data_IF_455187214492
#
_entry.id   IF_455187214492
#
_cell.length_a   1.000
_cell.length_b   1.000
_cell.length_c   1.000
_cell.angle_alpha   90.00
_cell.angle_beta   90.00
_cell.angle_gamma   90.00
#
_symmetry.space_group_name_H-M   'P 1'
#
loop_
_entity.id
_entity.type
_entity.pdbx_description
1 polymer ?
#
# COMPACT_ATOMS: atom_id res chain seq x y z
N UNK A 1 -56.68 66.44 -13.38
CA UNK A 1 -55.99 66.07 -14.55
C UNK A 1 -55.09 64.83 -13.79
N UNK A 2 -55.19 64.02 -14.56
CA UNK A 2 -54.33 62.48 -14.44
C UNK A 2 -54.24 62.07 -12.92
N UNK A 3 -53.67 60.53 -12.96
CA UNK A 3 -54.34 58.94 -13.49
C UNK A 3 -53.77 58.35 -12.31
N UNK A 4 -54.55 57.31 -12.35
CA UNK A 4 -54.31 55.87 -11.71
C UNK A 4 -53.04 55.38 -11.42
N UNK A 5 -53.24 54.28 -10.33
CA UNK A 5 -52.29 53.25 -9.61
C UNK A 5 -51.59 52.83 -9.82
N UNK A 6 -49.96 52.74 -8.94
CA UNK A 6 -49.22 51.46 -8.79
C UNK A 6 -49.08 50.25 -7.86
N UNK A 7 -49.87 49.33 -8.85
CA UNK A 7 -48.99 47.86 -8.27
C UNK A 7 -48.41 47.45 -6.53
N UNK A 8 -48.70 46.31 -6.09
CA UNK A 8 -48.38 45.35 -5.42
C UNK A 8 -46.95 45.25 -5.49
N UNK A 9 -46.08 44.63 -4.86
CA UNK A 9 -45.35 43.63 -4.95
C UNK A 9 -44.72 43.16 -3.46
N UNK A 10 -45.87 42.30 -2.69
CA UNK A 10 -44.86 41.68 -1.78
C UNK A 10 -43.92 40.49 -2.42
N UNK A 11 -42.51 40.49 -2.14
CA UNK A 11 -41.53 39.64 -2.22
C UNK A 11 -40.78 38.61 -1.36
N UNK A 12 -41.54 37.79 -0.97
CA UNK A 12 -40.89 37.18 -0.02
C UNK A 12 -39.48 36.21 -0.16
N UNK A 13 -38.71 36.16 0.50
CA UNK A 13 -37.36 35.26 0.25
C UNK A 13 -37.06 35.24 1.21
N UNK A 14 -37.71 33.64 1.19
CA UNK A 14 -36.87 32.72 2.22
C UNK A 14 -36.05 32.10 1.48
N UNK A 15 -34.63 32.33 1.50
CA UNK A 15 -33.37 31.59 1.23
C UNK A 15 -33.51 30.36 2.38
N UNK A 16 -34.45 29.36 2.37
CA UNK A 16 -34.00 27.98 2.63
C UNK A 16 -32.92 27.73 1.85
N UNK A 17 -32.07 27.86 2.62
CA UNK A 17 -30.22 27.29 2.21
C UNK A 17 -29.83 25.84 2.98
N UNK A 18 -30.10 24.87 1.97
CA UNK A 18 -29.93 23.74 2.33
C UNK A 18 -28.27 23.38 2.32
N UNK A 19 -27.91 23.80 3.14
CA UNK A 19 -26.46 23.25 3.27
C UNK A 19 -26.10 21.42 3.76
N UNK A 20 -25.67 21.25 2.40
CA UNK A 20 -25.11 19.68 2.07
C UNK A 20 -24.30 19.72 3.49
N UNK A 21 -23.84 19.51 4.36
CA UNK A 21 -23.01 18.72 4.58
C UNK A 21 -22.28 17.49 4.41
N UNK A 22 -21.72 17.34 3.09
CA UNK A 22 -20.79 16.54 2.24
C UNK A 22 -19.64 16.55 3.16
N UNK A 23 -19.61 15.59 4.71
CA UNK A 23 -18.17 15.24 5.24
C UNK A 23 -17.59 14.02 4.42
N UNK A 24 -16.34 14.75 3.66
CA UNK A 24 -15.34 13.58 3.08
C UNK A 24 -15.38 12.76 3.32
N UNK A 25 -16.17 11.10 3.09
CA UNK A 25 -15.40 10.32 3.26
C UNK A 25 -13.80 9.99 2.64
N UNK A 26 -13.15 10.14 3.79
CA UNK A 26 -11.88 9.61 3.60
C UNK A 26 -11.65 8.18 3.06
N UNK A 27 -11.67 7.96 1.46
CA UNK A 27 -11.00 7.15 0.47
C UNK A 27 -9.96 6.87 1.40
N UNK A 28 -9.97 5.63 2.48
CA UNK A 28 -9.02 5.01 2.92
C UNK A 28 -7.97 4.17 1.60
N UNK A 29 -7.14 4.94 1.13
CA UNK A 29 -6.63 3.99 0.25
C UNK A 29 -6.00 2.73 0.46
N UNK A 30 -6.32 1.60 0.21
CA UNK A 30 -6.09 0.48 0.65
C UNK A 30 -4.54 -0.14 0.16
N UNK A 31 -3.67 -0.05 0.69
CA UNK A 31 -2.21 -0.63 0.10
C UNK A 31 -2.36 -1.88 -1.25
N UNK A 32 -2.04 -1.25 -2.18
CA UNK A 32 -2.09 -2.65 -3.11
C UNK A 32 -1.21 -3.52 -2.64
N UNK A 33 -0.97 -5.10 -2.49
CA UNK A 33 -0.18 -5.75 -2.46
C UNK A 33 -0.35 -6.78 -3.49
N UNK A 34 1.37 -7.08 -3.88
CA UNK A 34 2.13 -8.05 -4.11
C UNK A 34 2.10 -9.22 -3.40
N UNK A 35 2.50 -10.70 -3.96
CA UNK A 35 3.16 -11.35 -3.62
C UNK A 35 3.64 -12.97 -4.44
N UNK A 36 4.76 -13.37 -4.19
CA UNK A 36 5.44 -14.50 -4.32
C UNK A 36 6.11 -15.38 -3.46
N UNK A 37 6.61 -16.53 -3.83
CA UNK A 37 7.63 -17.59 -3.18
C UNK A 37 8.42 -18.18 -4.25
N UNK A 38 9.17 -18.74 -3.44
CA UNK A 38 10.53 -19.39 -3.92
C UNK A 38 11.28 -20.13 -3.21
N UNK A 39 11.15 -21.61 -3.58
CA UNK A 39 11.68 -23.14 -3.16
C UNK A 39 13.38 -22.52 -2.95
N UNK A 40 13.86 -23.29 -1.82
CA UNK A 40 15.09 -23.10 -1.98
C UNK A 40 15.62 -24.08 -1.47
N UNK A 41 16.63 -24.94 -1.84
CA UNK A 41 17.56 -26.30 -1.06
C UNK A 41 18.71 -25.40 -0.43
N UNK A 42 17.99 -24.65 0.64
CA UNK A 42 19.25 -24.39 1.91
C UNK A 42 18.06 -23.77 2.99
N UNK A 43 18.12 -24.44 4.09
CA UNK A 43 18.13 -24.28 5.74
C UNK A 43 17.30 -22.56 5.58
N UNK A 44 16.79 -22.30 7.25
CA UNK A 44 16.13 -21.34 7.11
C UNK A 44 17.11 -20.27 7.41
N UNK A 45 18.11 -20.61 8.17
CA UNK A 45 19.28 -19.18 8.56
C UNK A 45 19.81 -18.76 7.70
N UNK A 46 20.27 -20.01 6.11
CA UNK A 46 21.34 -19.30 4.90
C UNK A 46 19.97 -18.94 4.61
N UNK A 47 18.92 -18.85 4.14
CA UNK A 47 17.37 -18.41 3.85
C UNK A 47 17.46 -16.97 4.31
N UNK A 48 17.84 -16.22 5.50
CA UNK A 48 17.44 -15.22 6.10
C UNK A 48 18.44 -14.37 5.85
N UNK A 49 20.17 -15.16 5.92
CA UNK A 49 21.79 -14.53 5.29
C UNK A 49 21.07 -13.96 3.92
N UNK A 50 20.52 -15.02 2.95
CA UNK A 50 20.20 -14.39 1.49
C UNK A 50 18.84 -13.02 1.51
N UNK A 51 18.19 -13.35 2.12
CA UNK A 51 17.40 -12.14 2.33
C UNK A 51 18.30 -10.84 3.01
N UNK A 52 18.68 -10.88 3.62
CA UNK A 52 19.74 -9.95 4.21
C UNK A 52 20.76 -9.35 3.01
N UNK A 53 21.29 -10.37 2.43
CA UNK A 53 22.04 -9.85 0.91
C UNK A 53 21.35 -8.99 -0.04
N UNK A 54 20.17 -9.67 -0.31
CA UNK A 54 19.67 -8.68 -1.34
C UNK A 54 19.31 -7.46 -1.11
N UNK A 55 18.47 -7.35 0.69
CA UNK A 55 18.27 -5.98 1.14
C UNK A 55 19.20 -4.87 0.86
N UNK A 56 20.23 -5.36 1.26
CA UNK A 56 21.78 -4.80 1.19
C UNK A 56 22.22 -4.66 -0.61
N UNK A 57 21.75 -5.49 -1.46
CA UNK A 57 22.19 -5.30 -2.73
C UNK A 57 21.38 -4.23 -3.15
N UNK A 58 19.51 -4.40 -3.04
CA UNK A 58 18.97 -3.55 -3.36
C UNK A 58 18.98 -1.90 -2.83
N UNK A 59 19.89 -1.79 -2.04
CA UNK A 59 19.90 -0.68 -1.08
C UNK A 59 19.14 -0.20 -0.78
N UNK A 60 17.92 -0.77 -0.01
CA UNK A 60 16.69 -0.82 0.79
C UNK A 60 16.65 -0.61 1.96
N UNK A 61 16.01 0.22 2.46
CA UNK A 61 15.91 0.84 3.92
C UNK A 61 15.62 -1.06 4.90
N UNK A 62 16.20 -1.35 5.94
CA UNK A 62 15.88 -2.02 6.35
C UNK A 62 14.79 -1.41 7.43
N UNK A 63 14.00 -1.90 7.97
CA UNK A 63 12.50 -1.90 8.67
C UNK A 63 12.26 -2.94 10.06
N UNK A 64 12.84 -4.28 10.18
CA UNK A 64 12.48 -4.90 11.27
C UNK A 64 13.22 -6.34 10.40
N UNK A 65 13.76 -6.91 11.49
CA UNK A 65 14.16 -8.67 11.34
C UNK A 65 14.13 -9.23 12.14
N UNK A 66 13.17 -10.62 12.13
CA UNK A 66 12.78 -11.38 13.19
C UNK A 66 13.40 -12.61 12.79
N UNK A 67 12.96 -14.28 13.56
CA UNK A 67 14.00 -14.99 13.69
C UNK A 67 13.36 -15.72 12.58
N UNK A 68 12.14 -15.57 11.15
CA UNK A 68 11.73 -16.11 10.35
C UNK A 68 11.34 -14.73 9.07
N UNK A 69 12.17 -13.66 9.57
CA UNK A 69 11.84 -12.82 8.51
C UNK A 69 13.02 -11.62 8.57
N UNK A 70 12.60 -10.88 7.42
CA UNK A 70 13.35 -9.96 6.98
C UNK A 70 12.32 -8.96 6.36
N UNK A 71 11.99 -7.49 6.89
CA UNK A 71 11.22 -6.35 6.22
C UNK A 71 11.83 -5.30 5.86
N UNK A 72 11.50 -4.32 5.24
CA UNK A 72 12.05 -2.90 4.80
C UNK A 72 11.20 -2.16 4.15
N UNK A 73 11.48 -1.13 3.48
CA UNK A 73 11.19 -0.02 2.83
C UNK A 73 11.27 0.33 1.42
N UNK A 74 10.19 0.31 0.67
CA UNK A 74 10.99 0.71 -1.25
C UNK A 74 9.75 1.87 -1.59
N UNK A 75 10.56 3.02 -2.15
CA UNK A 75 9.68 4.07 -2.10
C UNK A 75 8.51 4.56 -1.06
N UNK A 76 7.14 4.51 -1.25
CA UNK A 76 6.33 4.86 0.15
C UNK A 76 6.13 3.39 0.55
N UNK A 77 6.54 2.45 0.04
CA UNK A 77 5.41 1.12 0.22
C UNK A 77 6.82 0.42 1.29
N UNK A 78 6.12 -0.75 1.64
CA UNK A 78 6.99 -1.64 2.70
C UNK A 78 6.96 -3.33 2.24
N UNK A 79 8.01 -4.03 2.49
CA UNK A 79 7.58 -5.34 1.98
C UNK A 79 8.57 -6.14 3.04
N UNK A 80 8.19 -7.58 2.92
CA UNK A 80 8.19 -8.38 3.94
C UNK A 80 8.84 -9.55 3.19
N UNK A 81 9.82 -10.61 3.74
CA UNK A 81 10.47 -11.76 3.02
C UNK A 81 10.48 -12.56 4.61
N UNK A 82 9.57 -13.70 4.30
CA UNK A 82 9.39 -14.96 5.03
C UNK A 82 10.19 -16.02 4.69
N UNK A 83 10.98 -16.67 5.73
CA UNK A 83 11.86 -18.33 5.36
C UNK A 83 10.99 -19.01 6.37
N UNK A 84 10.29 -20.14 5.84
CA UNK A 84 9.92 -21.39 6.63
C UNK A 84 10.85 -22.26 6.14
N UNK A 85 10.85 -23.59 7.32
CA UNK A 85 10.97 -24.82 7.03
C UNK A 85 9.98 -25.73 6.36
N UNK A 86 10.86 -26.53 4.74
CA UNK A 86 9.92 -27.39 4.44
C UNK A 86 10.35 -28.56 4.88
N UNK A 87 11.20 -28.93 5.89
CA UNK A 87 11.58 -30.25 6.38
C UNK A 87 12.70 -30.13 5.27
N UNK A 88 13.64 -31.23 5.80
CA UNK A 88 14.81 -32.25 5.40
C UNK A 88 16.10 -31.23 4.75
N UNK A 89 16.59 -29.72 5.29
CA UNK A 89 17.02 -28.70 5.57
C UNK A 89 16.82 -27.83 4.17
N UNK A 90 15.70 -27.83 3.53
CA UNK A 90 15.06 -27.10 2.59
C UNK A 90 14.14 -25.91 2.96
N UNK A 91 14.18 -24.54 2.56
CA UNK A 91 13.03 -23.61 2.96
C UNK A 91 12.00 -23.28 1.39
N UNK A 92 11.26 -22.44 2.06
CA UNK A 92 10.48 -21.43 1.28
C UNK A 92 10.64 -19.84 1.78
N UNK A 93 10.59 -19.24 0.73
CA UNK A 93 10.91 -17.55 1.03
C UNK A 93 9.26 -17.11 0.48
N UNK A 94 8.73 -16.50 0.87
CA UNK A 94 7.83 -16.17 0.86
C UNK A 94 7.71 -14.29 1.03
N UNK A 95 7.11 -13.86 -0.04
CA UNK A 95 7.55 -12.19 -0.54
C UNK A 95 5.97 -11.38 -0.33
N UNK A 96 5.98 -10.61 0.11
CA UNK A 96 4.76 -9.83 0.49
C UNK A 96 5.94 -8.22 0.13
N UNK A 97 4.72 -7.28 -0.66
CA UNK A 97 5.20 -6.30 -1.25
C UNK A 97 3.60 -5.16 -0.73
N UNK A 98 4.12 -4.55 -0.57
CA UNK A 98 2.88 -3.41 -0.16
C UNK A 98 3.14 -2.55 -0.68
N UNK A 99 2.35 -1.17 -1.76
CA UNK A 99 2.89 -0.28 -1.98
C UNK A 99 1.23 0.34 -2.26
N UNK A 100 0.94 2.19 -1.45
CA UNK A 100 -0.05 2.93 -1.41
C UNK A 100 -0.75 3.41 -2.44
N UNK A 101 -0.09 3.43 -3.50
CA UNK A 101 -0.86 4.43 -4.50
C UNK A 101 -0.66 3.50 -5.66
N UNK A 102 0.22 2.52 -6.25
CA UNK A 102 0.15 1.84 -7.24
C UNK A 102 1.02 0.37 -7.25
N UNK A 103 -0.43 -0.31 -7.63
CA UNK A 103 0.04 -1.91 -7.79
C UNK A 103 0.94 -2.11 -8.62
N UNK A 104 1.11 -1.46 -9.70
CA UNK A 104 2.26 -1.93 -11.40
C UNK A 104 3.82 -1.56 -10.06
N UNK A 105 3.90 -0.88 -9.28
CA UNK A 105 4.99 -0.30 -8.48
C UNK A 105 5.36 -1.79 -7.03
N UNK A 106 4.28 -2.19 -6.96
CA UNK A 106 3.95 -3.73 -5.71
C UNK A 106 4.63 -4.56 -6.83
N UNK A 107 3.84 -4.80 -8.36
CA UNK A 107 4.28 -6.04 -9.05
C UNK A 107 5.98 -5.88 -9.61
N UNK A 108 6.22 -4.82 -9.90
CA UNK A 108 7.58 -4.85 -10.24
C UNK A 108 8.42 -4.52 -9.10
N UNK A 109 8.50 -4.56 -8.46
CA UNK A 109 9.38 -4.66 -6.71
C UNK A 109 9.23 -6.05 -6.45
N UNK A 110 8.09 -6.78 -6.49
CA UNK A 110 8.29 -8.17 -6.30
C UNK A 110 8.96 -8.82 -7.38
N UNK A 111 8.91 -8.78 -8.46
CA UNK A 111 9.94 -9.65 -9.40
C UNK A 111 11.06 -9.00 -9.03
N UNK A 112 11.09 -7.95 -9.20
CA UNK A 112 12.78 -7.42 -8.76
C UNK A 112 12.76 -8.74 -7.33
N UNK A 113 12.53 -8.52 -6.63
CA UNK A 113 12.89 -9.69 -5.59
C UNK A 113 12.95 -10.92 -5.69
N UNK A 114 12.39 -11.58 -7.07
CA UNK A 114 12.02 -12.84 -6.99
C UNK A 114 13.79 -13.28 -7.74
N UNK A 115 13.75 -12.20 -8.46
CA UNK A 115 14.82 -12.52 -9.61
C UNK A 115 16.40 -12.57 -9.03
N UNK A 116 16.53 -11.55 -7.82
CA UNK A 116 17.69 -11.17 -7.26
C UNK A 116 17.60 -12.43 -6.15
N UNK A 117 16.58 -13.13 -5.50
CA UNK A 117 16.64 -13.68 -4.35
C UNK A 117 17.45 -15.25 -4.67
#
# INVERSE_FOLDING_TARGET
MRIFPGKLAVVSSIALGLGVFVTPLSAQARPSISSGEKPLEIDVEACLIRADQVIKSLNVSSSGSGPYHRSGYYDDGAFRILCYDTGNGTSLAIFFVAHDESQEVADTFLDTLLDQF
#
